data_IF_103771085370
#
_entry.id   IF_103771085370
#
_cell.length_a   1.000
_cell.length_b   1.000
_cell.length_c   1.000
_cell.angle_alpha   90.00
_cell.angle_beta   90.00
_cell.angle_gamma   90.00
#
_symmetry.space_group_name_H-M   'P 1'
#
loop_
_entity.id
_entity.type
_entity.pdbx_description
1 polymer ?
#
# COMPACT_ATOMS: atom_id res chain seq x y z
N UNK A 1 -3.36 27.54 20.65
CA UNK A 1 -2.02 26.91 20.98
C UNK A 1 -1.25 26.32 19.51
N UNK A 2 -0.65 26.53 19.10
CA UNK A 2 0.27 26.50 17.85
C UNK A 2 0.63 24.93 18.05
N UNK A 3 0.77 24.08 16.60
CA UNK A 3 1.23 22.76 16.61
C UNK A 3 1.95 22.58 15.14
N UNK A 4 2.89 22.25 15.00
CA UNK A 4 3.52 21.87 13.95
C UNK A 4 3.60 20.58 13.63
N UNK A 5 3.15 20.14 12.21
CA UNK A 5 3.17 18.60 12.00
C UNK A 5 4.44 18.15 11.22
N UNK A 6 5.29 17.30 12.00
CA UNK A 6 6.60 17.31 11.95
C UNK A 6 6.76 15.63 10.79
N UNK A 7 5.65 14.96 10.68
CA UNK A 7 5.86 14.16 9.68
C UNK A 7 4.17 14.10 8.98
N UNK A 8 4.60 13.39 7.99
CA UNK A 8 3.42 13.68 6.70
C UNK A 8 3.17 14.96 6.19
N UNK A 9 2.48 15.18 5.06
CA UNK A 9 2.11 16.25 4.27
C UNK A 9 0.95 16.89 5.08
N UNK A 10 0.70 18.16 4.93
CA UNK A 10 -0.61 18.66 4.90
C UNK A 10 -1.24 18.01 4.14
N UNK A 11 -2.97 17.70 4.66
CA UNK A 11 -4.15 17.41 4.26
C UNK A 11 -4.70 18.45 3.33
N UNK A 12 -5.24 18.10 1.62
CA UNK A 12 -5.55 19.06 1.58
C UNK A 12 -4.86 19.68 0.64
N UNK A 13 -3.47 19.74 0.85
CA UNK A 13 -2.27 20.15 -0.59
C UNK A 13 -2.24 19.53 -1.47
N UNK A 14 -2.40 20.07 -2.69
CA UNK A 14 -2.25 19.38 -3.62
C UNK A 14 -1.28 18.99 -3.92
N UNK A 15 0.00 19.42 -3.67
CA UNK A 15 1.82 19.01 -3.49
C UNK A 15 1.78 17.77 -2.57
N UNK A 16 1.06 18.01 -1.50
CA UNK A 16 1.20 16.87 -0.69
C UNK A 16 0.72 15.35 -1.37
N UNK A 17 -0.20 15.18 -1.88
CA UNK A 17 -0.60 14.20 -2.97
C UNK A 17 0.25 13.70 -3.63
N UNK A 18 1.30 14.66 -4.63
CA UNK A 18 1.94 14.59 -5.59
C UNK A 18 3.22 13.46 -4.89
N UNK A 19 3.82 13.99 -3.71
CA UNK A 19 4.92 13.33 -2.78
C UNK A 19 4.46 12.12 -2.09
N UNK A 20 2.98 12.11 -1.59
CA UNK A 20 2.69 10.68 -1.30
C UNK A 20 2.40 9.74 -2.33
N UNK A 21 2.12 9.95 -3.91
CA UNK A 21 2.43 9.05 -4.67
C UNK A 21 3.76 8.38 -5.02
N UNK A 22 4.59 9.91 -5.33
CA UNK A 22 5.84 9.40 -5.15
C UNK A 22 6.50 8.36 -4.14
N UNK A 23 6.14 8.22 -2.81
CA UNK A 23 6.72 7.76 -1.60
C UNK A 23 5.84 6.48 -1.92
N UNK A 24 4.50 6.30 -2.01
CA UNK A 24 4.18 5.18 -1.96
C UNK A 24 4.43 4.01 -3.13
N UNK A 25 4.91 4.82 -4.67
CA UNK A 25 5.09 3.94 -5.27
C UNK A 25 6.46 3.14 -5.25
N UNK A 26 8.17 3.59 -4.36
CA UNK A 26 8.96 3.01 -3.79
C UNK A 26 8.19 1.98 -2.32
N UNK A 27 7.22 2.52 -1.84
CA UNK A 27 6.83 1.47 -0.75
C UNK A 27 6.18 -0.23 -1.48
N UNK A 28 5.39 0.26 -2.22
CA UNK A 28 4.36 -0.91 -2.97
C UNK A 28 5.52 -1.14 -3.95
N UNK A 29 6.62 -1.22 -4.02
CA UNK A 29 7.08 -1.88 -5.10
C UNK A 29 7.39 -3.26 -5.55
N UNK A 30 7.14 -3.73 -4.49
CA UNK A 30 7.33 -5.18 -4.13
C UNK A 30 5.99 -6.06 -4.62
N UNK A 31 4.72 -5.58 -4.35
CA UNK A 31 3.56 -5.54 -4.58
C UNK A 31 2.91 -5.78 -6.06
N UNK A 32 3.62 -4.43 -6.58
CA UNK A 32 3.32 -4.28 -7.91
C UNK A 32 4.42 -5.66 -8.75
N UNK A 33 5.68 -6.03 -8.58
CA UNK A 33 6.92 -6.72 -9.13
C UNK A 33 5.85 -8.27 -9.21
N UNK A 34 5.45 -8.64 -7.26
CA UNK A 34 5.11 -9.99 -7.48
C UNK A 34 3.69 -10.06 -7.84
N UNK A 35 2.33 -9.15 -8.46
CA UNK A 35 1.45 -8.68 -9.37
C UNK A 35 1.89 -9.20 -10.34
N UNK A 36 2.91 -8.42 -10.89
CA UNK A 36 3.21 -8.35 -12.60
C UNK A 36 3.68 -9.72 -12.86
N UNK A 37 4.45 -10.27 -11.32
CA UNK A 37 5.49 -11.44 -12.04
C UNK A 37 3.92 -13.20 -12.05
N UNK A 38 2.95 -12.45 -11.86
CA UNK A 38 1.60 -13.87 -11.59
C UNK A 38 0.26 -13.02 -12.48
N UNK A 39 0.62 -12.75 -13.19
CA UNK A 39 -0.57 -12.04 -14.05
C UNK A 39 -1.65 -11.75 -13.40
N UNK A 40 -1.29 -10.89 -11.98
CA UNK A 40 -2.13 -10.77 -11.53
C UNK A 40 -3.22 -8.96 -11.49
N UNK A 41 -4.41 -8.29 -11.14
CA UNK A 41 -4.51 -7.24 -11.43
C UNK A 41 -4.20 -6.55 -10.07
N UNK A 42 -2.85 -5.29 -9.83
CA UNK A 42 -3.12 -3.87 -8.83
C UNK A 42 -3.66 -3.18 -9.25
N UNK A 43 -4.05 -2.27 -8.47
CA UNK A 43 -4.42 -0.79 -8.45
C UNK A 43 -4.49 0.06 -7.44
N UNK A 44 -4.09 0.97 -7.14
CA UNK A 44 -3.93 2.07 -6.42
C UNK A 44 -5.00 3.34 -6.47
N UNK A 45 -5.63 3.92 -5.48
CA UNK A 45 -6.04 5.08 -5.29
C UNK A 45 -6.08 5.67 -4.32
N UNK A 46 -5.07 6.52 -4.67
CA UNK A 46 -4.54 7.52 -3.09
C UNK A 46 -3.98 6.36 -2.22
N UNK A 47 -4.85 6.34 -1.06
CA UNK A 47 -4.60 5.48 0.40
C UNK A 47 -5.18 4.22 -0.03
N UNK A 48 -5.78 3.90 -1.00
CA UNK A 48 -6.62 2.64 -1.02
C UNK A 48 -6.17 1.58 -1.96
N UNK A 49 -5.47 0.58 -1.83
CA UNK A 49 -5.06 -0.75 -2.83
C UNK A 49 -5.98 -1.64 -3.18
N UNK A 50 -6.05 -2.29 -4.28
CA UNK A 50 -6.88 -3.46 -4.51
C UNK A 50 -5.91 -4.29 -5.38
N UNK A 51 -6.37 -5.35 -5.19
CA UNK A 51 -5.35 -6.18 -5.68
C UNK A 51 -5.85 -7.86 -5.44
N UNK A 52 -5.48 -9.02 -7.20
CA UNK A 52 -6.66 -10.18 -7.01
C UNK A 52 -5.21 -10.83 -6.71
N UNK A 53 -5.27 -12.34 -6.19
CA UNK A 53 -4.45 -13.12 -6.06
C UNK A 53 -5.13 -14.68 -6.30
N UNK A 54 -3.87 -15.65 -7.25
CA UNK A 54 -4.55 -16.93 -7.02
C UNK A 54 -3.65 -17.87 -6.01
N UNK A 55 -2.85 -17.02 -5.29
CA UNK A 55 -1.86 -17.61 -4.28
C UNK A 55 -2.93 -18.36 -3.30
N UNK A 56 -2.64 -19.16 -2.27
CA UNK A 56 -3.23 -19.60 -1.38
C UNK A 56 -3.16 -18.59 0.06
N UNK A 57 -4.11 -18.18 1.06
CA UNK A 57 -3.80 -17.72 2.28
C UNK A 57 -2.78 -17.45 2.97
N UNK A 58 -2.44 -18.08 2.80
CA UNK A 58 -1.09 -18.51 3.79
C UNK A 58 0.07 -16.99 3.26
N UNK A 59 0.37 -17.77 2.09
CA UNK A 59 1.03 -17.31 1.27
C UNK A 59 0.84 -15.39 0.93
N UNK A 60 -0.15 -14.96 0.78
CA UNK A 60 -0.82 -13.78 0.52
C UNK A 60 -0.08 -12.97 2.05
N UNK A 61 -0.90 -13.83 2.98
CA UNK A 61 -0.86 -13.28 4.33
C UNK A 61 0.88 -12.76 4.67
N UNK A 62 1.69 -13.92 4.40
CA UNK A 62 2.91 -13.43 4.49
C UNK A 62 3.40 -12.67 3.87
N UNK A 63 3.18 -11.72 2.23
CA UNK A 63 3.22 -10.86 1.62
C UNK A 63 3.22 -9.89 2.27
N UNK A 64 1.66 -9.65 2.61
CA UNK A 64 1.18 -8.77 3.48
C UNK A 64 1.53 -8.09 4.86
N UNK A 65 2.34 -9.13 5.51
CA UNK A 65 3.19 -9.31 6.66
C UNK A 65 4.44 -8.44 6.67
N UNK A 66 4.77 -8.74 5.57
CA UNK A 66 6.28 -7.99 5.36
C UNK A 66 6.28 -6.83 5.07
N UNK A 67 4.93 -6.60 4.12
CA UNK A 67 5.02 -5.04 3.96
C UNK A 67 4.50 -4.27 4.87
N UNK A 68 3.75 -4.93 5.80
CA UNK A 68 3.18 -3.96 7.24
C UNK A 68 4.36 -3.37 8.00
N UNK A 69 5.56 -4.04 7.85
CA UNK A 69 6.91 -4.32 8.57
C UNK A 69 7.44 -3.40 7.59
N UNK A 70 7.76 -2.59 6.55
CA UNK A 70 8.25 -2.10 5.37
C UNK A 70 8.90 -0.70 5.74
N UNK A 71 8.07 -0.51 6.33
CA UNK A 71 8.03 1.43 6.81
C UNK A 71 7.67 1.41 8.24
N UNK A 72 8.14 1.76 9.68
CA UNK A 72 6.89 2.10 10.94
C UNK A 72 6.12 2.73 11.31
N UNK A 73 5.47 3.93 9.93
CA UNK A 73 4.74 5.07 9.97
C UNK A 73 3.62 4.85 8.57
N UNK A 74 4.03 3.50 8.32
CA UNK A 74 2.72 2.76 7.06
C UNK A 74 2.11 1.62 7.96
N UNK A 75 1.05 2.12 8.39
CA UNK A 75 0.19 0.88 8.92
C UNK A 75 -1.19 0.13 7.58
N UNK A 76 -1.18 -0.78 7.39
CA UNK A 76 -2.04 -1.50 6.45
C UNK A 76 -3.07 -2.02 7.35
N UNK A 77 -4.16 -1.69 6.56
CA UNK A 77 -5.36 -2.70 7.14
C UNK A 77 -5.70 -3.51 6.01
N UNK A 78 -6.09 -4.40 5.91
CA UNK A 78 -6.20 -5.81 4.69
C UNK A 78 -7.35 -6.18 5.21
N UNK A 79 -8.60 -6.41 3.88
CA UNK A 79 -9.83 -7.30 4.01
C UNK A 79 -9.26 -8.46 3.00
N UNK A 80 -9.80 -9.81 2.98
CA UNK A 80 -9.61 -10.22 1.76
C UNK A 80 -10.75 -11.55 1.93
N UNK A 81 -11.09 -11.49 0.45
CA UNK A 81 -12.21 -12.04 0.05
C UNK A 81 -12.31 -12.84 -0.98
N UNK A 82 -13.13 -14.31 -0.59
CA UNK A 82 -12.74 -15.60 -1.52
C UNK A 82 -13.77 -15.23 -2.20
N UNK A 83 -13.37 -15.39 -3.74
CA UNK A 83 -14.26 -15.47 -5.19
C UNK A 83 -14.77 -17.52 -4.75
N UNK A 84 -16.11 -17.93 -4.50
CA UNK A 84 -16.45 -18.87 -4.65
C UNK A 84 -16.65 -19.92 -6.27
#
# INVERSE_FOLDING_TARGET
KYYHQKRGGAMGSAFTQVFANIYMLEWEEELIQHQASRNEIYGRYIDDIFMTTNVNTDEITTLLDKVQHKDPNIKITTTIAETV
#
